data_IF_167377695882
#
_entry.id   IF_167377695882
#
_cell.length_a   1.000
_cell.length_b   1.000
_cell.length_c   1.000
_cell.angle_alpha   90.00
_cell.angle_beta   90.00
_cell.angle_gamma   90.00
#
_symmetry.space_group_name_H-M   'P 1'
#
loop_
_entity.id
_entity.type
_entity.pdbx_description
1 polymer ?
#
# COMPACT_ATOMS: atom_id res chain seq x y z
N UNK A 1 15.77 3.65 0.52
CA UNK A 1 14.74 2.71 -0.05
C UNK A 1 14.30 3.16 -0.53
N UNK A 2 14.58 3.38 -1.88
CA UNK A 2 13.42 4.50 -3.37
C UNK A 2 11.87 3.25 -2.97
N UNK A 3 12.04 1.82 -3.42
CA UNK A 3 11.07 1.44 -3.73
C UNK A 3 9.72 1.04 -2.88
N UNK A 4 10.23 1.54 -1.87
CA UNK A 4 8.87 1.57 -0.30
C UNK A 4 8.78 3.08 -0.68
N UNK A 5 9.06 4.13 -1.10
CA UNK A 5 8.61 5.48 -0.99
C UNK A 5 8.20 5.41 -2.09
N UNK A 6 8.44 4.62 -2.98
CA UNK A 6 7.61 4.68 -4.61
C UNK A 6 6.17 3.90 -4.04
N UNK A 7 6.61 3.05 -2.99
CA UNK A 7 5.04 2.12 -3.18
C UNK A 7 3.99 3.08 -2.78
N UNK A 8 4.44 4.11 -1.27
CA UNK A 8 3.72 4.55 -0.93
C UNK A 8 3.39 5.97 -1.93
N UNK A 9 3.79 6.35 -2.39
CA UNK A 9 4.00 7.54 -3.34
C UNK A 9 2.90 6.77 -4.40
N UNK A 10 2.83 5.68 -4.96
CA UNK A 10 2.10 5.54 -6.12
C UNK A 10 0.36 4.90 -5.33
N UNK A 11 0.49 4.13 -3.97
CA UNK A 11 -1.03 4.04 -3.34
C UNK A 11 -1.36 5.00 -2.91
N UNK A 12 -0.83 6.56 -3.00
CA UNK A 12 -1.63 7.98 -2.59
C UNK A 12 -2.45 7.81 -4.10
N UNK A 13 -2.45 7.49 -4.95
CA UNK A 13 -3.11 7.73 -6.28
C UNK A 13 -3.58 6.60 -6.90
N UNK A 14 -4.13 5.71 -6.08
CA UNK A 14 -3.72 4.22 -7.04
C UNK A 14 -4.31 3.95 -8.48
N UNK A 15 -5.76 4.99 -8.64
CA UNK A 15 -5.94 5.04 -9.66
C UNK A 15 -5.42 5.25 -11.07
N UNK A 16 -4.51 6.31 -10.82
CA UNK A 16 -3.52 7.01 -12.01
C UNK A 16 -2.27 5.72 -12.09
N UNK A 17 -2.31 5.07 -10.83
CA UNK A 17 -0.79 4.04 -10.84
C UNK A 17 -1.04 2.61 -11.34
N UNK A 18 -2.32 2.19 -10.98
CA UNK A 18 -2.15 0.95 -11.43
C UNK A 18 -3.26 0.35 -11.93
N UNK A 19 -3.76 -0.54 -12.98
CA UNK A 19 -4.82 -0.79 -13.77
C UNK A 19 -6.05 -1.03 -12.52
N UNK A 20 -7.51 -1.30 -13.13
CA UNK A 20 -8.33 -1.30 -12.43
C UNK A 20 -7.87 -2.69 -11.08
N UNK A 21 -8.35 -2.06 -9.79
CA UNK A 21 -8.62 -3.42 -9.15
C UNK A 21 -10.43 -3.81 -8.87
N UNK A 22 -10.46 -4.32 -7.85
CA UNK A 22 -11.89 -4.76 -8.14
C UNK A 22 -12.39 -6.54 -8.21
N UNK A 23 -11.96 -7.14 -8.84
CA UNK A 23 -12.66 -8.65 -9.10
C UNK A 23 -12.71 -9.55 -8.23
N UNK A 24 -11.88 -9.11 -6.89
CA UNK A 24 -12.09 -9.86 -5.65
C UNK A 24 -12.34 -8.70 -4.68
N UNK A 25 -12.49 -7.63 -4.77
CA UNK A 25 -12.87 -6.87 -3.28
C UNK A 25 -13.68 -6.75 -2.49
N UNK A 26 -13.42 -6.27 -1.44
CA UNK A 26 -14.61 -6.02 -0.59
C UNK A 26 -14.95 -4.41 -1.21
N UNK A 27 -16.00 -3.69 -0.83
CA UNK A 27 -16.78 -2.70 -1.18
C UNK A 27 -15.71 -1.86 -0.11
N UNK A 28 -15.27 -1.73 0.90
CA UNK A 28 -14.78 -1.11 1.78
C UNK A 28 -13.13 -0.84 1.24
N UNK A 29 -12.16 -1.89 0.85
CA UNK A 29 -11.56 -1.52 0.34
C UNK A 29 -11.56 -1.12 -1.43
N UNK A 30 -12.40 -1.75 -2.11
CA UNK A 30 -12.55 -0.83 -3.52
C UNK A 30 -13.05 0.83 -3.44
N UNK A 31 -13.87 1.00 -2.76
CA UNK A 31 -14.40 2.56 -2.49
C UNK A 31 -12.69 3.18 -1.67
N UNK A 32 -11.65 2.45 -0.95
CA UNK A 32 -10.73 3.04 -0.28
C UNK A 32 -9.41 2.70 -1.23
N UNK A 33 -9.29 2.62 -2.77
CA UNK A 33 -8.25 2.40 -3.34
C UNK A 33 -7.39 1.68 -3.17
N UNK A 34 -7.89 0.32 -2.55
CA UNK A 34 -6.65 -0.84 -2.34
C UNK A 34 -6.40 -1.57 -3.49
N UNK A 35 -5.15 -1.89 -3.56
CA UNK A 35 -3.77 -2.37 -4.50
C UNK A 35 -3.74 -3.88 -4.32
N UNK A 36 -3.93 -4.64 -5.19
CA UNK A 36 -3.33 -6.09 -4.95
C UNK A 36 -2.19 -6.47 -4.91
N UNK A 37 -1.38 -7.40 -3.94
CA UNK A 37 0.12 -7.57 -4.11
C UNK A 37 0.81 -7.43 -5.55
N UNK A 38 0.14 -8.59 -6.06
CA UNK A 38 0.29 -8.76 -7.79
C UNK A 38 0.75 -7.42 -8.41
N UNK A 39 0.06 -6.52 -8.47
CA UNK A 39 0.27 -5.17 -8.71
C UNK A 39 0.85 -4.70 -8.68
N UNK A 40 0.91 -4.38 -7.43
CA UNK A 40 2.12 -3.75 -6.59
C UNK A 40 3.43 -4.60 -7.83
N UNK A 41 3.79 -5.72 -7.33
CA UNK A 41 4.83 -6.56 -8.10
C UNK A 41 5.05 -6.15 -9.42
N UNK A 42 3.97 -6.12 -10.40
CA UNK A 42 4.23 -5.78 -11.47
C UNK A 42 4.77 -4.13 -11.78
N UNK A 43 4.56 -3.87 -10.86
CA UNK A 43 4.98 -2.12 -11.42
C UNK A 43 6.23 -1.76 -10.76
N UNK A 44 6.90 -3.09 -9.68
CA UNK A 44 8.13 -2.68 -9.22
C UNK A 44 8.88 -3.71 -10.07
N UNK A 45 10.30 -3.41 -10.25
CA UNK A 45 11.91 -3.95 -11.37
C UNK A 45 12.71 -5.02 -10.13
N UNK A 46 11.72 -5.55 -9.14
CA UNK A 46 11.89 -6.25 -7.86
C UNK A 46 11.49 -7.82 -7.45
N UNK A 47 12.17 -8.41 -7.02
CA UNK A 47 11.73 -10.14 -6.80
C UNK A 47 10.30 -9.79 -5.72
N UNK A 48 9.39 -10.97 -6.31
CA UNK A 48 8.41 -10.61 -5.91
C UNK A 48 7.77 -10.80 -3.64
N UNK A 49 9.51 -11.87 -3.43
CA UNK A 49 9.62 -12.02 -2.12
C UNK A 49 10.19 -10.76 -1.34
N UNK A 50 10.94 -9.95 -2.41
CA UNK A 50 11.43 -8.58 -1.99
C UNK A 50 10.06 -7.78 -1.57
N UNK A 51 9.40 -7.63 -2.67
CA UNK A 51 7.99 -6.85 -2.58
C UNK A 51 7.02 -7.39 -1.48
N UNK A 52 6.87 -8.57 -1.75
CA UNK A 52 6.15 -9.41 -0.04
C UNK A 52 6.59 -8.74 1.33
N UNK A 53 8.27 -8.79 1.49
CA UNK A 53 8.69 -8.39 2.53
C UNK A 53 8.88 -6.60 2.66
N UNK A 54 8.63 -5.99 1.55
CA UNK A 54 8.25 -4.52 1.96
C UNK A 54 7.03 -4.32 2.73
N UNK A 55 5.99 -4.98 1.77
CA UNK A 55 4.38 -4.37 2.06
C UNK A 55 4.58 -4.88 3.73
N UNK A 56 5.17 -6.85 4.48
CA UNK A 56 4.88 -6.91 5.41
C UNK A 56 5.15 -5.78 6.34
N UNK A 57 6.59 -5.50 5.83
CA UNK A 57 7.28 -4.33 7.07
C UNK A 57 6.56 -3.08 7.28
N UNK A 58 6.14 -2.59 6.20
CA UNK A 58 5.54 -1.28 6.20
C UNK A 58 4.11 -0.96 6.62
N UNK A 59 3.29 -2.56 6.53
CA UNK A 59 1.93 -3.13 6.94
C UNK A 59 2.56 -2.81 8.83
N UNK A 60 3.51 -3.65 9.06
CA UNK A 60 3.49 -3.60 10.25
C UNK A 60 4.26 -2.32 11.01
N UNK A 61 4.94 -1.60 10.46
CA UNK A 61 5.49 0.01 10.91
C UNK A 61 4.10 0.55 10.82
N UNK A 62 3.07 0.21 10.52
CA UNK A 62 1.78 1.08 10.78
C UNK A 62 1.44 2.02 9.41
N UNK A 63 2.36 1.93 8.34
CA UNK A 63 2.54 2.82 7.00
C UNK A 63 1.28 2.45 6.08
N UNK A 64 0.89 0.98 5.84
CA UNK A 64 -0.28 0.95 5.64
C UNK A 64 -1.27 0.11 6.04
N UNK A 65 -2.30 -0.45 5.15
CA UNK A 65 -3.58 -1.41 5.75
C UNK A 65 -3.35 -2.34 4.74
N UNK A 66 -3.78 -4.12 5.19
CA UNK A 66 -3.93 -4.73 4.43
C UNK A 66 -5.22 -5.60 4.64
N UNK A 67 -6.05 -5.89 3.26
CA UNK A 67 -7.27 -7.23 3.91
C UNK A 67 -6.77 -8.47 2.79
N UNK A 68 -6.99 -9.25 3.12
CA UNK A 68 -7.25 -10.65 2.80
C UNK A 68 -8.63 -10.95 2.17
N UNK A 69 -8.68 -11.12 0.45
CA UNK A 69 -9.76 -11.80 -0.24
C UNK A 69 -9.20 -13.09 -0.75
N UNK A 70 -10.06 -14.19 -0.67
CA UNK A 70 -9.39 -15.77 -0.56
C UNK A 70 -7.79 -15.23 -1.05
N UNK A 71 -7.30 -15.55 -2.04
CA UNK A 71 -6.10 -15.86 -2.70
C UNK A 71 -5.30 -14.37 -2.67
N UNK A 72 -6.15 -13.20 -2.48
CA UNK A 72 -5.31 -12.10 -2.85
C UNK A 72 -5.48 -11.20 -1.30
N UNK A 73 -4.38 -10.46 -1.78
CA UNK A 73 -4.24 -9.57 -0.21
C UNK A 73 -3.55 -8.30 -1.22
N UNK A 74 -4.53 -7.41 -0.68
CA UNK A 74 -4.37 -6.14 -1.09
C UNK A 74 -4.36 -4.90 0.24
N UNK A 75 -3.64 -3.81 -0.62
CA UNK A 75 -2.84 -2.79 0.53
C UNK A 75 -2.92 -1.29 -0.01
N UNK A 76 -3.73 -0.55 0.94
CA UNK A 76 -3.98 0.84 1.03
C UNK A 76 -2.86 1.40 1.98
N UNK A 77 -2.54 2.65 1.60
CA UNK A 77 -2.36 3.76 2.38
C UNK A 77 -2.98 3.85 4.04
N UNK A 78 -2.39 4.12 4.73
CA UNK A 78 -2.70 4.48 6.39
C UNK A 78 -3.04 5.95 6.23
N UNK A 79 -3.59 6.90 5.70
CA UNK A 79 -3.35 8.01 5.93
C UNK A 79 -3.23 8.72 7.21
N UNK A 80 -4.34 7.99 8.09
CA UNK A 80 -4.26 8.11 9.46
C UNK A 80 -3.06 8.12 10.51
N UNK A 81 -2.75 6.99 9.93
CA UNK A 81 -0.85 6.92 10.81
C UNK A 81 -0.05 8.14 10.27
N UNK A 82 -0.15 8.14 8.70
CA UNK A 82 0.76 8.80 8.06
C UNK A 82 0.61 10.52 8.29
N UNK A 83 -0.25 10.85 8.49
CA UNK A 83 -0.95 11.79 8.61
C UNK A 83 -0.38 12.22 10.64
N UNK A 84 -0.23 11.45 11.72
CA UNK A 84 0.15 11.62 12.71
C UNK A 84 1.67 11.21 12.89
N UNK A 85 2.30 10.87 12.11
CA UNK A 85 3.64 10.81 11.98
C UNK A 85 3.98 12.26 11.33
N UNK A 86 3.70 12.71 10.15
CA UNK A 86 3.99 14.33 9.60
C UNK A 86 3.69 15.49 10.97
N UNK A 87 2.46 14.91 12.29
CA UNK A 87 2.35 15.66 12.76
C UNK A 87 3.12 15.77 14.05
N UNK A 88 3.55 14.43 14.23
CA UNK A 88 4.92 14.66 15.53
C UNK A 88 6.13 14.97 15.01
N UNK A 89 6.49 15.02 13.87
CA UNK A 89 7.71 15.67 13.26
C UNK A 89 7.84 16.88 13.17
N UNK A 90 6.05 17.44 13.04
CA UNK A 90 6.37 19.24 12.82
C UNK A 90 6.26 19.86 14.52
N UNK A 91 5.92 18.57 15.16
CA UNK A 91 6.04 19.18 16.63
C UNK A 91 7.40 19.16 17.24
N UNK A 92 8.10 17.97 17.27
CA UNK A 92 9.52 17.59 18.02
C UNK A 92 10.68 18.18 17.39
N UNK A 93 10.99 18.81 16.00
CA UNK A 93 11.71 19.37 15.35
C UNK A 93 11.43 20.83 14.95
#
# INVERSE_FOLDING_TARGET
>A
NETRFNILLWLKDPENNFPPQGEHLSDEIDLKGGVCAGSIFQKTDIAQSTVSHYLDMMQRAGLLKSERHGKWTYYRRNEEMIRALREYFDTEL
#
